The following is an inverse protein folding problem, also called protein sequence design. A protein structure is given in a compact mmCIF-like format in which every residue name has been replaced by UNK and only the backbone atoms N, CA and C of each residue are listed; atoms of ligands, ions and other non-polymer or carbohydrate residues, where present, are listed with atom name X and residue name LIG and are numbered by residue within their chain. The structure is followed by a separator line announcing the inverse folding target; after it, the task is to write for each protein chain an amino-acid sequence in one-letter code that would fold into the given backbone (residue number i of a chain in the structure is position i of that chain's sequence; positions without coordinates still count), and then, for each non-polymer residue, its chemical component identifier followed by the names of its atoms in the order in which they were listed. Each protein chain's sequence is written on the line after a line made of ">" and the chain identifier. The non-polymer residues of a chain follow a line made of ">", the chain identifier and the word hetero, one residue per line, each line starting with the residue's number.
data_IF_040397799037
#
_entry.id   IF_040397799037
#
_cell.length_a   1.000
_cell.length_b   1.000
_cell.length_c   1.000
_cell.angle_alpha   90.00
_cell.angle_beta   90.00
_cell.angle_gamma   90.00
#
_symmetry.space_group_name_H-M   'P 1'
#
loop_
_entity.id
_entity.type
_entity.pdbx_description
1 polymer ?
#
# COMPACT_ATOMS: atom_id res chain seq x y z
N UNK A 1 -10.62 -4.07 10.98
CA UNK A 1 -10.34 -2.55 10.57
C UNK A 1 -10.05 -1.73 11.31
N UNK A 2 -10.74 -1.57 12.21
CA UNK A 2 -10.78 -0.19 13.38
C UNK A 2 -9.53 -0.22 13.71
N UNK A 3 -9.11 -1.55 14.63
CA UNK A 3 -8.10 -1.39 15.40
C UNK A 3 -6.59 -1.22 14.81
N UNK A 4 -6.83 -1.65 12.95
CA UNK A 4 -5.52 -1.62 12.49
C UNK A 4 -5.51 0.17 11.35
N UNK A 5 -6.70 0.66 11.80
CA UNK A 5 -6.27 1.71 11.11
C UNK A 5 -5.89 2.72 12.56
N UNK A 6 -6.45 1.92 13.82
CA UNK A 6 -5.42 3.61 15.02
C UNK A 6 -4.48 2.79 15.01
N UNK A 7 -3.81 1.55 14.81
CA UNK A 7 -2.21 1.14 14.74
C UNK A 7 -1.80 1.57 13.73
N UNK A 8 -1.47 1.76 12.74
CA UNK A 8 -0.67 2.74 11.76
C UNK A 8 -1.36 3.95 11.36
N UNK A 9 -2.61 4.85 11.61
CA UNK A 9 -3.31 6.22 11.32
C UNK A 9 -3.52 6.97 12.59
N UNK A 10 -3.60 6.36 13.70
CA UNK A 10 -4.06 6.95 14.52
C UNK A 10 -3.63 7.64 15.79
N UNK A 11 -2.08 8.10 15.47
CA UNK A 11 -0.95 9.02 16.26
C UNK A 11 -1.62 10.24 16.65
N UNK A 12 -0.88 11.35 17.41
CA UNK A 12 -2.23 12.23 17.80
C UNK A 12 -1.82 13.49 16.27
N UNK A 13 -3.03 14.04 16.27
CA UNK A 13 -3.47 15.22 15.43
C UNK A 13 -4.53 15.90 15.54
N UNK A 14 -4.60 16.38 14.09
CA UNK A 14 -6.08 17.49 14.71
C UNK A 14 -7.18 16.75 13.85
N UNK A 15 -6.78 15.22 12.13
CA UNK A 15 -7.82 15.10 11.86
C UNK A 15 -8.37 14.27 12.41
N UNK A 16 -9.83 14.38 12.03
CA UNK A 16 -10.82 13.55 12.89
C UNK A 16 -10.67 12.24 12.31
N UNK A 17 -11.17 11.01 13.01
CA UNK A 17 -11.39 9.57 12.48
C UNK A 17 -11.83 9.57 11.05
N UNK A 18 -12.76 10.00 10.74
CA UNK A 18 -13.51 9.96 9.33
C UNK A 18 -12.32 11.17 7.95
N UNK A 19 -11.73 12.00 8.78
CA UNK A 19 -10.90 12.20 7.53
C UNK A 19 -9.54 11.70 7.65
N UNK A 20 -9.36 10.68 8.65
CA UNK A 20 -8.21 9.49 8.46
C UNK A 20 -8.97 8.56 7.64
N UNK A 21 -9.57 8.07 7.85
CA UNK A 21 -10.50 6.97 6.78
C UNK A 21 -10.61 7.47 5.73
N UNK A 22 -10.74 8.58 5.05
CA UNK A 22 -11.33 8.85 4.00
C UNK A 22 -10.07 9.14 3.09
N UNK A 23 -8.98 9.66 3.78
CA UNK A 23 -7.55 10.01 3.04
C UNK A 23 -7.17 8.33 3.50
N UNK A 24 -7.41 7.33 3.69
CA UNK A 24 -6.54 5.47 3.54
C UNK A 24 -7.48 5.51 2.21
N UNK A 25 -8.92 5.43 2.63
CA UNK A 25 -9.61 4.88 0.94
C UNK A 25 -9.22 5.51 0.12
N UNK A 26 -9.08 6.84 -0.18
CA UNK A 26 -8.76 7.09 -1.61
C UNK A 26 -7.19 6.96 -1.86
N UNK A 27 -6.11 6.71 -0.89
CA UNK A 27 -5.46 5.80 -1.69
C UNK A 27 -5.06 4.42 -1.32
N UNK A 28 -6.31 3.42 -0.95
CA UNK A 28 -6.04 1.85 -1.47
C UNK A 28 -7.01 2.29 -2.37
N UNK A 29 -8.12 2.57 -2.71
CA UNK A 29 -8.61 2.60 -3.82
C UNK A 29 -8.22 3.01 -5.39
N UNK A 30 -6.87 3.90 -4.58
CA UNK A 30 -6.00 4.23 -5.83
C UNK A 30 -4.96 3.21 -6.34
N UNK A 31 -4.45 2.22 -4.74
CA UNK A 31 -3.74 0.84 -4.93
C UNK A 31 -4.65 -0.22 -5.86
N UNK A 32 -5.54 -0.42 -5.46
CA UNK A 32 -6.47 -1.37 -5.66
C UNK A 32 -6.55 -1.28 -7.59
N UNK A 33 -7.04 0.21 -7.65
CA UNK A 33 -7.26 0.11 -9.37
C UNK A 33 -6.00 0.13 -10.02
N UNK A 34 -4.28 0.56 -9.76
CA UNK A 34 -3.57 0.61 -10.32
C UNK A 34 -2.65 -0.69 -10.49
N UNK A 35 -3.21 -1.51 -9.23
CA UNK A 35 -2.05 -2.93 -9.05
C UNK A 35 -2.87 -3.40 -10.54
N UNK A 36 -3.68 -3.48 -10.90
CA UNK A 36 -4.17 -4.54 -12.34
C UNK A 36 -3.40 -3.39 -13.67
N UNK A 37 -3.18 -2.67 -13.69
CA UNK A 37 -2.75 -1.83 -14.79
C UNK A 37 -1.19 -1.24 -15.17
N UNK A 38 -1.04 -1.27 -13.86
CA UNK A 38 1.20 -0.88 -13.56
C UNK A 38 1.63 -1.56 -14.78
N UNK A 39 2.30 -0.21 -15.02
CA UNK A 39 3.75 -0.39 -15.93
C UNK A 39 4.91 -0.90 -14.97
N UNK A 40 5.53 -2.21 -15.18
CA UNK A 40 6.79 -2.50 -14.37
C UNK A 40 7.65 -2.06 -15.25
N UNK A 41 8.90 -1.67 -14.38
CA UNK A 41 10.20 -1.30 -15.42
C UNK A 41 11.15 -2.74 -14.15
N UNK A 42 11.75 -3.54 -14.95
CA UNK A 42 12.48 -4.62 -14.44
C UNK A 42 13.48 -5.17 -15.28
N UNK A 43 14.95 -5.62 -14.90
CA UNK A 43 15.68 -5.03 -13.55
C UNK A 43 15.74 -3.67 -13.64
N UNK A 44 15.26 -2.84 -12.64
CA UNK A 44 15.44 -1.08 -12.60
C UNK A 44 16.93 -0.78 -12.67
N UNK A 45 17.57 -1.30 -11.98
CA UNK A 45 19.06 -1.54 -11.35
C UNK A 45 19.84 -0.27 -13.17
N UNK A 46 19.13 -1.21 -14.27
CA UNK A 46 19.98 -0.78 -15.67
C UNK A 46 19.20 1.03 -15.76
N UNK A 47 18.28 1.47 -15.22
CA UNK A 47 17.39 2.57 -15.57
C UNK A 47 18.61 4.14 -15.36
N UNK A 48 18.29 4.57 -15.97
CA UNK A 48 18.84 6.14 -15.70
C UNK A 48 18.76 6.49 -14.06
N UNK A 49 19.16 7.00 -13.67
CA UNK A 49 19.66 7.73 -11.97
C UNK A 49 18.27 6.69 -11.18
N UNK A 50 18.62 5.43 -11.13
CA UNK A 50 17.68 4.22 -10.52
C UNK A 50 18.31 4.47 -8.64
N UNK A 51 17.56 3.84 -8.04
CA UNK A 51 17.51 4.23 -6.69
C UNK A 51 17.92 3.10 -6.44
N UNK A 52 18.01 1.60 -7.47
CA UNK A 52 17.97 0.27 -7.01
C UNK A 52 19.98 0.64 -6.61
N UNK A 53 20.98 1.77 -6.89
CA UNK A 53 22.07 1.58 -7.14
C UNK A 53 22.22 2.11 -5.39
N UNK A 54 21.40 2.88 -4.44
CA UNK A 54 21.75 3.00 -3.19
C UNK A 54 20.84 1.72 -2.03
N UNK A 55 20.42 0.83 -2.82
CA UNK A 55 20.11 -0.57 -2.07
C UNK A 55 18.12 -0.61 -2.00
N UNK A 56 17.47 0.24 -2.50
CA UNK A 56 16.19 0.13 -2.75
C UNK A 56 15.67 -1.07 -3.34
N UNK A 57 14.49 -1.61 -2.99
CA UNK A 57 13.92 -2.99 -3.60
C UNK A 57 12.96 -2.63 -4.87
N UNK A 58 12.39 -0.96 -4.64
CA UNK A 58 11.85 -0.76 -6.04
C UNK A 58 11.79 1.11 -5.71
N UNK A 59 11.00 1.86 -6.80
CA UNK A 59 11.34 2.93 -6.53
C UNK A 59 10.11 3.82 -7.58
N UNK A 60 9.04 4.90 -7.62
CA UNK A 60 8.73 5.60 -8.47
C UNK A 60 9.08 6.41 -8.81
N UNK A 61 9.28 7.55 -9.93
CA UNK A 61 9.48 8.78 -10.44
C UNK A 61 8.36 9.16 -10.03
N UNK A 62 7.63 10.67 -9.59
CA UNK A 62 6.89 11.62 -9.43
C UNK A 62 7.46 13.24 -9.38
N UNK A 63 6.08 13.65 -9.65
CA UNK A 63 6.81 14.92 -9.86
C UNK A 63 6.53 15.89 -8.34
N UNK A 64 7.41 16.42 -7.99
CA UNK A 64 7.56 17.40 -6.91
C UNK A 64 6.14 18.06 -6.86
N UNK A 65 5.47 18.29 -5.69
CA UNK A 65 4.14 18.59 -5.51
C UNK A 65 4.23 19.60 -4.08
N UNK A 66 4.19 20.83 -4.05
CA UNK A 66 3.39 21.38 -2.37
C UNK A 66 2.41 21.26 -2.43
N UNK A 67 1.66 20.42 -2.78
CA UNK A 67 0.39 19.55 -2.54
C UNK A 67 0.27 18.97 -1.07
N UNK A 68 -0.20 19.29 -0.24
CA UNK A 68 -0.70 18.29 1.07
C UNK A 68 -1.55 17.71 0.87
N UNK A 69 -1.31 16.22 1.59
CA UNK A 69 -2.82 15.50 1.29
C UNK A 69 -2.38 14.80 0.05
N UNK A 70 -4.10 14.29 -0.47
CA UNK A 70 -4.18 13.53 -1.31
C UNK A 70 -4.29 13.83 -2.92
N UNK A 71 -2.85 13.27 -3.79
CA UNK A 71 -3.15 13.83 -4.91
C UNK A 71 -2.04 12.68 -5.97
N UNK A 72 -3.21 12.29 -7.26
CA UNK A 72 -2.34 11.38 -7.72
C UNK A 72 -1.53 12.09 -8.66
N UNK A 73 0.39 11.72 -9.24
CA UNK A 73 0.96 12.34 -9.94
C UNK A 73 0.23 12.45 -11.50
N UNK A 74 0.56 13.47 -11.70
CA UNK A 74 0.36 13.41 -13.07
C UNK A 74 1.79 13.66 -14.23
N UNK A 75 3.00 13.68 -13.23
CA UNK A 75 4.08 13.36 -13.79
C UNK A 75 5.56 12.87 -13.08
N UNK A 76 6.73 12.68 -13.67
CA UNK A 76 6.64 13.01 -15.46
C UNK A 76 5.74 11.89 -16.26
N UNK A 77 5.43 12.67 -17.23
CA UNK A 77 4.53 11.56 -18.07
C UNK A 77 5.29 11.09 -18.99
N UNK A 78 4.93 10.14 -19.66
CA UNK A 78 6.37 9.26 -20.66
C UNK A 78 4.79 9.08 -21.58
N UNK A 79 5.50 9.08 -23.51
CA UNK A 79 5.15 8.43 -24.39
C UNK A 79 4.80 6.57 -24.44
N UNK A 80 4.13 6.14 -25.49
CA UNK A 80 4.48 4.31 -25.39
C UNK A 80 5.79 4.43 -26.29
N UNK A 81 6.39 5.52 -26.83
CA UNK A 81 7.62 5.41 -27.77
C UNK A 81 8.75 5.37 -27.12
N UNK A 82 8.57 6.13 -25.35
CA UNK A 82 9.04 6.49 -24.26
C UNK A 82 10.11 5.32 -23.93
N UNK A 83 11.69 5.37 -23.72
CA UNK A 83 12.11 3.99 -23.12
C UNK A 83 12.53 4.17 -21.31
N UNK A 84 11.12 3.72 -20.74
CA UNK A 84 11.48 4.23 -19.24
C UNK A 84 12.93 3.78 -18.99
N UNK A 85 13.63 3.15 -19.38
CA UNK A 85 14.84 2.74 -18.65
C UNK A 85 15.63 4.11 -18.57
N UNK A 86 15.42 5.00 -19.92
CA UNK A 86 16.25 6.50 -19.71
C UNK A 86 15.28 7.39 -19.53
N UNK A 87 14.15 7.51 -19.52
CA UNK A 87 13.35 8.61 -19.22
C UNK A 87 12.81 8.09 -17.73
N UNK A 88 12.79 9.22 -16.84
CA UNK A 88 11.63 9.14 -15.55
C UNK A 88 10.61 8.73 -15.63
N UNK A 89 9.90 8.17 -15.56
CA UNK A 89 8.26 7.95 -16.03
C UNK A 89 7.58 7.69 -15.13
N UNK A 90 6.88 8.42 -14.38
CA UNK A 90 5.99 8.41 -13.41
C UNK A 90 4.45 7.55 -13.93
N UNK A 91 3.98 8.23 -15.47
CA UNK A 91 2.72 7.82 -15.72
C UNK A 91 2.78 7.79 -17.03
N UNK A 92 2.04 6.77 -17.84
CA UNK A 92 1.77 7.40 -19.22
C UNK A 92 0.40 8.01 -19.86
N UNK A 93 0.25 8.00 -21.33
CA UNK A 93 -0.54 8.67 -22.02
C UNK A 93 -1.84 7.99 -21.71
N UNK A 94 -1.64 7.45 -21.47
CA UNK A 94 -3.24 6.20 -20.97
C UNK A 94 -3.55 6.47 -19.42
N UNK A 95 -2.91 6.59 -19.06
CA UNK A 95 -3.12 6.77 -17.33
C UNK A 95 -2.48 5.94 -16.18
N UNK A 96 -1.70 4.99 -17.20
CA UNK A 96 -0.55 3.97 -16.66
C UNK A 96 0.11 4.09 -15.80
N UNK A 97 0.28 4.23 -14.18
CA UNK A 97 1.97 4.31 -13.58
C UNK A 97 2.54 3.60 -13.34
N UNK A 98 4.02 4.05 -13.58
CA UNK A 98 4.93 3.13 -13.23
C UNK A 98 5.88 2.72 -12.07
N UNK A 99 6.50 1.12 -11.72
CA UNK A 99 7.02 1.18 -10.57
C UNK A 99 7.78 0.12 -11.23
N UNK A 100 9.11 1.02 -10.59
CA UNK A 100 10.90 0.62 -10.81
C UNK A 100 11.31 -0.39 -9.89
N UNK A 101 11.37 -2.09 -10.12
CA UNK A 101 11.05 -3.04 -9.32
C UNK A 101 12.84 -2.97 -9.03
N UNK A 102 13.95 -3.46 -8.66
CA UNK A 102 15.27 -3.48 -8.65
C UNK A 102 15.34 -5.17 -8.55
N UNK A 103 16.27 -5.40 -8.75
CA UNK A 103 16.99 -6.70 -9.08
C UNK A 103 16.48 -7.75 -7.65
N UNK A 104 17.16 -7.07 -6.59
CA UNK A 104 16.74 -7.58 -5.09
C UNK A 104 15.75 -7.57 -4.72
N UNK A 105 14.56 -7.17 -5.12
CA UNK A 105 12.90 -7.03 -4.63
C UNK A 105 12.77 -8.75 -5.41
N UNK A 106 13.13 -9.29 -6.08
CA UNK A 106 13.18 -10.53 -6.50
C UNK A 106 13.80 -11.37 -5.88
N UNK A 107 14.68 -11.20 -4.75
CA UNK A 107 15.05 -12.29 -3.77
C UNK A 107 14.36 -12.34 -2.48
N UNK A 108 13.62 -11.47 -2.26
CA UNK A 108 12.76 -10.48 -1.32
C UNK A 108 11.63 -11.35 -0.27
N UNK A 109 11.33 -12.05 0.68
CA UNK A 109 10.07 -12.87 0.54
C UNK A 109 9.05 -12.89 0.18
N UNK A 110 8.16 -13.45 -0.74
CA UNK A 110 6.90 -13.07 -1.21
C UNK A 110 5.75 -12.25 -0.26
N UNK A 111 5.79 -12.13 0.56
CA UNK A 111 5.48 -11.02 1.43
C UNK A 111 5.53 -9.60 1.42
N UNK A 112 6.94 -9.74 1.44
CA UNK A 112 7.58 -8.09 1.26
C UNK A 112 7.10 -7.91 -0.26
N UNK A 113 7.58 -8.65 -1.37
CA UNK A 113 7.46 -8.24 -2.20
C UNK A 113 6.03 -7.21 -2.75
N UNK A 114 5.14 -8.24 -2.17
CA UNK A 114 3.46 -7.57 -2.15
C UNK A 114 3.24 -6.44 -1.89
N UNK A 115 4.38 -6.05 -0.17
CA UNK A 115 3.64 -5.17 0.72
C UNK A 115 4.93 -4.01 0.05
N UNK A 116 5.58 -4.07 -0.74
CA UNK A 116 6.47 -3.27 -1.64
C UNK A 116 5.81 -2.73 -2.97
N UNK A 117 4.75 -3.82 -3.78
CA UNK A 117 4.10 -3.00 -4.81
C UNK A 117 3.08 -1.57 -3.74
N UNK A 118 2.50 -2.69 -3.04
CA UNK A 118 1.62 -1.64 -2.05
C UNK A 118 1.76 -0.23 -1.80
N UNK A 119 3.34 -0.35 -1.35
CA UNK A 119 4.34 0.74 -0.73
C UNK A 119 4.86 1.93 -2.18
N UNK A 120 4.92 1.29 -2.96
CA UNK A 120 5.63 1.95 -4.33
C UNK A 120 4.38 2.65 -4.95
N UNK A 121 3.14 1.94 -4.91
CA UNK A 121 1.70 2.48 -5.87
C UNK A 121 1.27 3.39 -4.27
N UNK A 122 1.66 3.63 -3.21
CA UNK A 122 1.26 4.72 -2.32
C UNK A 122 1.77 6.03 -2.66
N UNK A 123 3.05 5.99 -3.00
CA UNK A 123 3.65 7.39 -3.31
C UNK A 123 3.12 7.91 -4.52
N UNK A 124 2.50 7.45 -5.45
CA UNK A 124 1.82 8.00 -6.92
C UNK A 124 0.47 8.90 -6.16
N UNK A 125 0.26 8.30 -4.74
CA UNK A 125 -0.67 9.34 -3.91
C UNK A 125 -0.44 10.32 -2.63
N UNK A 126 0.72 11.16 -3.46
CA UNK A 126 0.98 12.24 -2.01
C UNK A 126 2.49 11.45 -1.22
N UNK A 127 2.16 10.04 -0.24
CA UNK A 127 3.04 9.71 0.77
C UNK A 127 4.49 9.68 0.40
N UNK A 128 4.79 9.93 0.91
CA UNK A 128 6.36 10.04 1.37
C UNK A 128 7.09 9.08 2.19
N UNK A 129 8.33 8.75 2.35
CA UNK A 129 9.27 8.01 2.96
C UNK A 129 9.78 8.29 4.44
N UNK A 130 8.87 8.76 6.14
CA UNK A 130 9.45 8.97 6.77
C UNK A 130 9.65 7.90 8.11
N UNK A 131 9.44 6.76 7.70
CA UNK A 131 10.35 5.31 8.60
C UNK A 131 9.67 4.57 7.87
N UNK A 132 10.71 3.46 8.27
CA UNK A 132 10.69 1.63 7.86
C UNK A 132 10.42 1.02 9.64
N UNK A 133 10.63 1.83 10.40
CA UNK A 133 11.17 1.24 11.88
C UNK A 133 9.16 1.18 12.48
N UNK A 134 8.55 -0.13 12.46
CA UNK A 134 7.39 -0.29 12.91
C UNK A 134 7.21 0.59 14.32
N UNK A 135 8.51 0.55 15.39
CA UNK A 135 7.83 1.15 16.36
C UNK A 135 7.87 3.04 16.44
N UNK A 136 8.68 3.23 15.49
CA UNK A 136 8.40 4.36 15.45
C UNK A 136 7.22 5.10 14.27
N UNK A 137 7.22 4.29 13.48
CA UNK A 137 6.20 4.51 12.45
C UNK A 137 4.40 4.75 13.43
N UNK A 138 4.27 3.65 14.27
CA UNK A 138 3.24 3.71 15.38
C UNK A 138 3.25 5.05 16.04
N UNK A 139 4.55 5.18 16.46
CA UNK A 139 4.65 6.61 17.61
C UNK A 139 4.10 8.11 16.68
N UNK A 140 4.64 7.80 15.18
CA UNK A 140 4.31 9.16 14.79
C UNK A 140 3.06 9.91 14.85
N UNK A 141 2.91 11.24 14.54
CA UNK A 141 1.76 12.17 14.17
C UNK A 141 0.88 11.68 13.57
N UNK A 142 -0.10 11.82 13.11
CA UNK A 142 -1.13 11.34 12.38
C UNK A 142 -0.99 11.95 10.84
N UNK A 143 -0.51 13.28 10.56
CA UNK A 143 0.04 13.30 9.54
C UNK A 143 0.75 12.82 8.71
N UNK A 144 2.22 12.67 9.50
CA UNK A 144 3.28 11.75 8.80
C UNK A 144 2.73 10.29 9.06
N UNK A 145 1.98 9.48 9.44
CA UNK A 145 1.47 8.73 8.96
C UNK A 145 0.92 8.30 7.96
N UNK A 146 -0.55 9.20 7.63
CA UNK A 146 -0.66 8.98 6.57
C UNK A 146 -0.03 9.62 5.40
N UNK A 147 0.89 10.19 5.62
CA UNK A 147 2.50 10.54 4.59
C UNK A 147 3.29 9.86 4.65
N UNK A 148 3.31 8.49 5.28
CA UNK A 148 4.35 7.49 4.67
C UNK A 148 3.79 6.44 4.34
N UNK A 149 4.19 6.06 2.98
CA UNK A 149 4.08 4.81 2.30
C UNK A 149 4.08 3.36 2.84
N UNK A 150 5.10 3.47 3.69
CA UNK A 150 5.47 2.14 4.82
C UNK A 150 4.55 1.89 5.75
N UNK A 151 3.20 3.24 5.78
CA UNK A 151 2.33 2.59 6.73
C UNK A 151 0.90 2.18 6.30
N UNK A 152 1.09 2.20 5.33
CA UNK A 152 0.21 1.89 4.13
C UNK A 152 0.39 -0.15 3.82
N UNK A 153 1.58 0.19 3.55
CA UNK A 153 2.61 -1.39 3.31
C UNK A 153 1.80 -2.05 4.57
N UNK A 154 1.98 -2.06 5.80
CA UNK A 154 1.95 -2.65 6.94
C UNK A 154 0.08 -2.67 7.24
N UNK A 155 -0.30 -1.85 6.67
CA UNK A 155 -2.02 -1.39 7.13
C UNK A 155 -2.79 -2.65 6.36
N UNK A 156 -1.87 -2.93 5.25
CA UNK A 156 -2.94 -3.41 4.13
C UNK A 156 -2.14 -5.28 4.27
N UNK A 157 -1.01 -4.79 4.65
CA UNK A 157 -0.46 -6.93 5.00
C UNK A 157 -1.58 -6.91 6.22
N UNK A 158 -1.33 -6.28 7.14
CA UNK A 158 -2.45 -6.64 8.22
C UNK A 158 -3.83 -6.83 8.23
N UNK A 159 -4.28 -5.88 7.64
CA UNK A 159 -6.14 -6.47 7.31
C UNK A 159 -6.35 -7.49 6.14
N UNK A 160 -5.35 -8.01 5.33
CA UNK A 160 -5.10 -8.91 4.70
C UNK A 160 -4.60 -10.19 4.97
N UNK A 161 -4.01 -9.98 6.18
CA UNK A 161 -3.55 -11.46 7.40
C UNK A 161 -4.86 -11.63 8.13
N UNK A 162 -5.71 -10.92 8.57
CA UNK A 162 -6.48 -10.92 8.95
C UNK A 162 -7.85 -11.15 8.73
N UNK A 163 -8.29 -11.13 7.53
CA UNK A 163 -9.20 -11.21 6.71
C UNK A 163 -8.85 -13.08 6.11
N UNK A 164 -7.75 -13.60 6.41
CA UNK A 164 -7.43 -14.93 5.91
C UNK A 164 -7.28 -15.51 6.81
N UNK A 165 -7.22 -14.75 8.10
CA UNK A 165 -7.10 -15.73 9.86
C UNK A 165 -5.81 -16.21 9.77
N UNK A 166 -4.51 -15.06 9.22
CA UNK A 166 -3.15 -15.20 9.44
C UNK A 166 -2.97 -14.41 10.04
N UNK A 167 -2.74 -14.33 11.05
CA UNK A 167 -2.49 -12.90 11.91
C UNK A 167 -1.19 -13.35 12.92
N UNK A 168 0.11 -12.72 12.84
CA UNK A 168 0.93 -12.61 14.08
C UNK A 168 0.12 -12.11 15.61
N UNK A 169 0.53 -12.91 16.71
CA UNK A 169 0.44 -12.51 17.58
C UNK A 169 1.42 -11.47 18.20
N UNK A 170 0.84 -10.20 18.94
CA UNK A 170 1.50 -9.16 19.50
C UNK A 170 1.03 -8.79 20.82
N UNK A 171 1.77 -9.17 21.81
CA UNK A 171 3.29 -10.10 21.47
C UNK A 171 2.78 -11.74 21.73
N UNK A 172 4.03 -12.61 20.46
CA UNK A 172 3.99 -13.81 20.81
C UNK A 172 3.87 -14.27 21.96
N UNK A 173 2.99 -15.80 22.58
CA UNK A 173 3.13 -16.48 23.10
C UNK A 173 4.35 -17.47 23.15
N UNK A 174 5.33 -16.96 23.84
CA UNK A 174 6.44 -18.13 22.93
C UNK A 174 7.11 -18.42 25.13
N UNK A 175 7.59 -19.59 24.55
CA UNK A 175 8.65 -20.36 26.21
C UNK A 175 9.94 -19.22 26.37
N UNK A 176 10.26 -18.48 25.54
CA UNK A 176 11.44 -18.18 25.80
C UNK A 176 12.02 -16.31 25.85
N UNK A 177 12.60 -15.80 26.46
CA UNK A 177 13.29 -14.21 26.62
C UNK A 177 13.43 -14.06 24.80
N UNK A 178 13.02 -12.96 24.42
CA UNK A 178 14.00 -11.96 23.68
C UNK A 178 15.05 -10.84 23.95
N UNK A 179 16.02 -10.85 23.70
CA UNK A 179 16.59 -10.23 24.04
C UNK A 179 17.51 -8.73 23.05
N UNK A 180 17.22 -7.68 23.41
CA UNK A 180 16.89 -6.54 24.31
C UNK A 180 14.95 -6.52 24.83
N UNK A 181 14.03 -6.73 25.34
CA UNK A 181 12.16 -6.74 25.61
C UNK A 181 11.60 -8.13 25.05
N UNK A 182 10.25 -7.97 25.01
CA UNK A 182 9.49 -9.01 24.63
C UNK A 182 9.79 -9.12 23.55
N UNK A 183 9.45 -10.48 22.74
CA UNK A 183 9.55 -11.18 21.70
C UNK A 183 8.52 -10.51 20.67
N UNK A 184 8.96 -10.45 19.08
CA UNK A 184 8.26 -9.94 18.51
C UNK A 184 8.04 -10.74 17.25
N UNK A 185 7.59 -11.06 16.20
CA UNK A 185 7.16 -11.78 15.33
C UNK A 185 8.67 -11.81 14.43
N UNK A 186 8.94 -10.35 13.75
CA UNK A 186 9.76 -10.22 13.01
C UNK A 186 11.06 -11.28 12.94
N UNK A 187 11.85 -10.68 14.05
CA UNK A 187 13.08 -11.71 14.46
C UNK A 187 12.69 -13.29 14.03
N UNK A 188 11.59 -13.56 14.81
CA UNK A 188 11.15 -15.13 14.60
C UNK A 188 11.66 -15.96 13.87
N UNK A 189 11.07 -14.97 12.75
CA UNK A 189 11.32 -15.53 11.28
C UNK A 189 12.45 -17.04 11.25
N UNK A 190 13.46 -16.72 11.58
CA UNK A 190 14.80 -17.76 11.61
C UNK A 190 14.40 -18.38 12.25
N UNK A 191 13.69 -18.83 13.21
CA UNK A 191 13.09 -19.77 14.07
C UNK A 191 11.68 -20.79 13.42
N UNK A 192 11.12 -20.42 12.46
CA UNK A 192 10.25 -21.01 12.04
C UNK A 192 10.04 -22.21 11.45
N UNK A 193 11.73 -22.94 11.40
CA UNK A 193 12.23 -24.13 10.68
C UNK A 193 12.91 -25.06 11.58
N UNK A 194 12.94 -24.20 12.81
CA UNK A 194 13.54 -24.86 14.69
C UNK A 194 12.89 -25.89 14.55
N UNK A 195 14.01 -27.04 14.90
CA UNK A 195 13.23 -28.15 15.86
C UNK A 195 12.74 -28.25 17.02
N UNK A 196 13.15 -27.14 17.65
CA UNK A 196 12.76 -27.03 19.62
C UNK A 196 11.60 -26.18 19.42
N UNK A 197 11.45 -24.82 18.25
CA UNK A 197 11.11 -23.46 18.54
C UNK A 197 9.62 -23.38 17.40
N UNK A 198 10.39 -24.03 16.20
CA UNK A 198 9.11 -23.87 15.03
C UNK A 198 8.10 -24.19 14.77
N UNK A 199 7.52 -25.17 15.74
CA UNK A 199 5.70 -25.13 16.21
C UNK A 199 5.56 -24.15 17.08
N UNK A 200 5.99 -23.80 17.78
CA UNK A 200 5.51 -22.89 18.58
C UNK A 200 5.41 -21.54 17.96
N UNK A 201 6.34 -21.37 17.38
CA UNK A 201 6.73 -19.77 16.50
C UNK A 201 6.02 -20.13 15.36
N UNK A 202 5.72 -20.86 14.84
CA UNK A 202 4.69 -20.55 13.72
C UNK A 202 2.91 -21.19 14.01
N UNK A 203 2.72 -21.31 15.27
CA UNK A 203 1.59 -21.15 15.67
C UNK A 203 1.57 -20.04 16.30
N UNK A 204 2.34 -19.15 17.04
CA UNK A 204 1.92 -17.88 17.53
C UNK A 204 2.53 -16.62 16.07
N UNK A 205 3.52 -17.23 15.31
CA UNK A 205 3.41 -16.56 14.24
C UNK A 205 3.54 -16.84 12.93
N UNK A 206 1.90 -17.16 12.31
CA UNK A 206 2.05 -18.07 11.40
C UNK A 206 1.88 -17.28 10.02
N UNK A 207 1.64 -15.65 9.74
CA UNK A 207 2.21 -15.07 9.10
C UNK A 207 3.52 -14.24 8.62
N UNK A 208 4.20 -14.26 10.18
CA UNK A 208 5.71 -14.33 9.60
C UNK A 208 6.41 -15.84 8.99
N UNK A 209 5.56 -16.91 9.62
CA UNK A 209 6.22 -18.21 9.25
C UNK A 209 5.54 -18.66 7.81
N UNK A 210 4.71 -18.03 7.44
CA UNK A 210 4.28 -18.31 5.99
C UNK A 210 3.54 -19.33 6.00
N UNK A 211 3.04 -19.60 7.08
CA UNK A 211 1.94 -20.92 7.88
C UNK A 211 0.33 -20.84 7.60
N UNK A 212 0.38 -19.91 6.89
CA UNK A 212 -0.77 -19.58 6.84
C UNK A 212 -1.82 -20.94 6.45
N UNK A 213 -2.57 -21.75 6.41
CA UNK A 213 -3.39 -22.33 5.43
C UNK A 213 -4.70 -21.86 5.18
N UNK A 214 -4.52 -21.33 3.92
CA UNK A 214 -5.54 -20.56 2.82
C UNK A 214 -6.84 -21.46 3.01
N UNK A 215 -7.84 -21.71 3.70
CA UNK A 215 -8.82 -21.53 4.20
C UNK A 215 -9.67 -20.99 4.76
N UNK A 216 -10.10 -19.73 4.04
CA UNK A 216 -11.06 -18.82 4.24
C UNK A 216 -11.74 -18.16 3.27
N UNK A 217 -13.19 -18.76 2.61
CA UNK A 217 -13.32 -17.94 1.17
C UNK A 217 -13.16 -16.26 0.95
N UNK A 218 -12.51 -15.74 -0.03
CA UNK A 218 -12.88 -14.35 0.14
C UNK A 218 -13.83 -13.57 0.49
N UNK A 219 -13.35 -12.38 1.57
CA UNK A 219 -15.06 -11.68 2.01
C UNK A 219 -15.89 -11.58 0.94
N UNK A 220 -16.86 -11.79 0.88
CA UNK A 220 -17.59 -11.13 -0.69
C UNK A 220 -17.37 -9.78 -0.76
N UNK A 221 -17.56 -9.29 -1.45
CA UNK A 221 -17.43 -7.97 -1.71
C UNK A 221 -18.75 -7.21 -1.26
N UNK A 222 -18.57 -5.97 -0.49
CA UNK A 222 -19.60 -5.26 -0.15
C UNK A 222 -20.39 -5.21 -1.59
N UNK A 223 -22.12 -5.22 -0.88
CA UNK A 223 -22.89 -4.94 -2.22
C UNK A 223 -22.80 -3.46 -2.27
N UNK A 224 -22.78 -3.34 -4.09
CA UNK A 224 -22.90 -2.60 -4.32
C UNK A 224 -23.75 -0.87 -3.46
N UNK A 225 -23.74 -0.19 -3.29
CA UNK A 225 -24.31 0.95 -3.04
C UNK A 225 -25.68 1.52 -4.25
N UNK A 226 -26.83 1.38 -3.32
CA UNK A 226 -28.21 1.53 -4.27
C UNK A 226 -27.50 3.00 -4.95
N UNK A 227 -28.73 2.27 -6.15
CA UNK A 227 -28.54 3.17 -7.39
C UNK A 227 -29.35 4.91 -6.61
N UNK A 228 -28.79 5.39 -6.95
CA UNK A 228 -29.32 7.45 -6.80
C UNK A 228 -30.71 7.29 -7.43
N UNK A 229 -31.53 7.43 -6.67
CA UNK A 229 -32.73 8.06 -7.38
C UNK A 229 -32.40 8.88 -8.47
N UNK A 230 -33.13 8.75 -9.74
CA UNK A 230 -33.02 9.35 -11.10
C UNK A 230 -33.36 10.64 -10.41
N UNK A 231 -33.08 11.49 -11.17
CA UNK A 231 -33.66 13.15 -10.82
C UNK A 231 -35.03 13.16 -11.60
N UNK A 232 -35.57 14.12 -10.91
CA UNK A 232 -36.98 13.81 -11.62
C UNK A 232 -37.37 14.56 -12.96
N UNK A 233 -37.60 13.88 -13.74
CA UNK A 233 -37.72 13.91 -15.56
C UNK A 233 -38.89 15.40 -15.09
N UNK A 234 -38.44 16.97 -15.28
CA UNK A 234 -39.03 17.70 -15.88
C UNK A 234 -39.57 17.65 -17.13
N UNK A 235 -40.57 17.54 -16.86
CA UNK A 235 -41.73 17.75 -18.01
C UNK A 235 -41.51 18.70 -18.66
N UNK A 236 -41.40 19.29 -19.71
CA UNK A 236 -41.62 20.45 -20.59
C UNK A 236 -41.17 19.75 -21.66
N UNK A 237 -42.00 19.90 -22.76
CA UNK A 237 -43.42 20.99 -23.20
C UNK A 237 -42.77 21.93 -24.20
N UNK A 238 -42.90 21.46 -25.67
CA UNK A 238 -42.50 21.64 -26.78
C UNK A 238 -42.43 22.98 -27.69
N UNK A 239 -41.83 23.18 -28.63
CA UNK A 239 -41.89 24.45 -29.53
C UNK A 239 -40.33 25.22 -30.07
N UNK A 240 -40.27 25.60 -31.10
CA UNK A 240 -39.46 25.15 -31.38
C UNK A 240 -38.61 26.68 -32.48
N UNK A 241 -37.17 26.49 -32.81
CA UNK A 241 -36.76 27.48 -33.85
C UNK A 241 -35.85 28.55 -33.50
N UNK A 242 -34.51 28.41 -33.63
CA UNK A 242 -33.65 29.34 -33.59
C UNK A 242 -31.99 29.70 -34.14
N UNK A 243 -31.69 28.83 -35.55
CA UNK A 243 -30.55 29.66 -36.12
C UNK A 243 -29.48 30.84 -34.90
N UNK A 244 -28.41 30.77 -34.73
CA UNK A 244 -27.19 30.86 -35.88
C UNK A 244 -25.78 31.51 -34.94
N UNK A 245 -24.95 31.39 -35.49
CA UNK A 245 -23.46 31.30 -35.17
C UNK A 245 -22.46 30.60 -34.19
#
# INVERSE_FOLDING_TARGET
>A
AASYRQKWFGGSGSLSQNQVRNRIILTEDFIERELDTVRYVYPADNAKDSACKGGASAYVWKSSTSATGYHETTGPSCKNADDPFQKHCAVDTSGRFFVYLCQVWMNDPLSWRISTLIHEAAHHTGPTDHSYDKSTMKAMKQSKQIDNAANYQHFSAEVANAAFGCVDNSPPNVPFTCNPGPCTCGPLAAYCNDATYGAIVRSQCPATCGSCNGQSPAPSPPPPPPPTPSPPVSGGGGGPAGENK
#
